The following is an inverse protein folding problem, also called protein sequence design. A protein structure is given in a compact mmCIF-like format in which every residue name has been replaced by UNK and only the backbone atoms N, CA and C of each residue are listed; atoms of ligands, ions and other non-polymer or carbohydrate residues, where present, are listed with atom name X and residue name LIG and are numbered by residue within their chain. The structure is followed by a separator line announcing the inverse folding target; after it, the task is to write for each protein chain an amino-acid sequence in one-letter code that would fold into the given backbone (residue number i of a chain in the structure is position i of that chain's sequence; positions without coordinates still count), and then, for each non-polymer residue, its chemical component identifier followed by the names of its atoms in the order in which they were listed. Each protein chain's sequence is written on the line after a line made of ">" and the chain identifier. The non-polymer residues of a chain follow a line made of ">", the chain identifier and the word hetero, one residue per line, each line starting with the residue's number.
data_IF_361645827614
#
_entry.id   IF_361645827614
#
_cell.length_a   1.000
_cell.length_b   1.000
_cell.length_c   1.000
_cell.angle_alpha   90.00
_cell.angle_beta   90.00
_cell.angle_gamma   90.00
#
_symmetry.space_group_name_H-M   'P 1'
#
loop_
_entity.id
_entity.type
_entity.pdbx_description
1 polymer ?
#
# COMPACT_ATOMS: atom_id res chain seq x y z
N UNK A 1 -1.63 -4.67 -26.40
CA UNK A 1 -2.27 -3.48 -26.08
C UNK A 1 -1.31 -2.38 -26.07
N UNK A 2 -1.49 -1.60 -26.98
CA UNK A 2 -0.83 -0.11 -27.25
C UNK A 2 -1.08 0.75 -25.99
N UNK A 3 -1.44 0.78 -24.96
CA UNK A 3 -1.20 1.98 -23.76
C UNK A 3 -0.97 3.01 -23.76
N UNK A 4 -1.16 4.48 -24.29
CA UNK A 4 -0.60 5.92 -24.18
C UNK A 4 0.31 6.61 -22.98
N UNK A 5 1.29 6.60 -23.27
CA UNK A 5 2.85 6.66 -22.32
C UNK A 5 2.33 8.01 -21.53
N UNK A 6 1.25 8.83 -21.87
CA UNK A 6 0.43 9.72 -21.18
C UNK A 6 -0.39 8.90 -20.13
N UNK A 7 -0.97 7.99 -20.37
CA UNK A 7 -1.65 7.54 -19.49
C UNK A 7 -1.28 6.61 -18.65
N UNK A 8 -0.19 6.30 -18.94
CA UNK A 8 0.77 5.39 -18.10
C UNK A 8 1.67 5.70 -17.03
N UNK A 9 2.26 7.26 -17.46
CA UNK A 9 2.32 8.22 -16.07
C UNK A 9 1.04 9.02 -15.71
N UNK A 10 -0.31 9.37 -15.89
CA UNK A 10 -0.98 9.36 -15.39
C UNK A 10 -1.05 8.64 -14.29
N UNK A 11 -1.51 7.20 -14.19
CA UNK A 11 -2.15 6.13 -13.47
C UNK A 11 -0.55 6.13 -12.61
N UNK A 12 0.34 6.41 -13.37
CA UNK A 12 1.73 6.12 -12.18
C UNK A 12 1.34 7.79 -11.20
N UNK A 13 1.15 8.59 -11.28
CA UNK A 13 0.81 9.82 -10.59
C UNK A 13 -0.33 9.55 -9.60
N UNK A 14 -1.52 8.75 -10.40
CA UNK A 14 -2.61 8.60 -9.52
C UNK A 14 -2.48 7.41 -8.22
N UNK A 15 -1.66 6.89 -8.54
CA UNK A 15 -1.25 5.25 -8.10
C UNK A 15 -0.10 5.88 -7.29
N UNK A 16 0.91 6.07 -7.51
CA UNK A 16 2.09 6.41 -6.32
C UNK A 16 2.57 7.65 -5.68
N UNK A 17 2.65 7.21 -4.83
CA UNK A 17 3.03 8.75 -3.71
C UNK A 17 4.29 9.62 -4.42
N UNK A 18 4.36 10.86 -4.50
CA UNK A 18 5.69 11.13 -5.08
C UNK A 18 7.36 10.50 -4.76
N UNK A 19 6.95 10.33 -3.25
CA UNK A 19 8.82 9.54 -2.97
C UNK A 19 8.99 8.64 -3.16
N UNK A 20 7.96 7.35 -3.95
CA UNK A 20 8.22 6.12 -4.48
C UNK A 20 8.15 6.44 -6.14
N UNK A 21 7.47 7.00 -6.47
CA UNK A 21 7.21 7.73 -8.18
C UNK A 21 8.54 8.03 -9.10
N UNK A 22 9.42 9.27 -7.58
CA UNK A 22 10.34 9.70 -8.09
C UNK A 22 11.32 8.72 -8.52
N UNK A 23 11.73 7.81 -7.48
CA UNK A 23 12.56 6.28 -7.62
C UNK A 23 12.40 5.47 -8.77
N UNK A 24 10.86 4.94 -8.65
CA UNK A 24 10.87 4.28 -9.81
C UNK A 24 11.23 5.12 -11.14
N UNK A 25 10.60 6.45 -11.97
CA UNK A 25 11.22 6.87 -12.67
C UNK A 25 12.39 6.87 -12.55
N UNK A 26 13.31 7.00 -11.92
CA UNK A 26 14.75 7.12 -11.68
C UNK A 26 15.54 6.00 -11.70
N UNK A 27 15.09 4.72 -11.41
CA UNK A 27 15.39 3.49 -11.76
C UNK A 27 15.23 3.19 -13.64
N UNK A 28 14.00 3.49 -14.35
CA UNK A 28 14.05 3.36 -15.56
C UNK A 28 15.03 4.36 -16.04
N UNK A 29 15.65 5.28 -15.86
CA UNK A 29 16.08 6.45 -16.00
C UNK A 29 15.39 7.61 -16.75
N UNK A 30 14.19 7.34 -16.71
CA UNK A 30 13.01 9.09 -17.19
C UNK A 30 14.15 10.51 -16.31
N UNK A 31 13.85 11.41 -16.95
CA UNK A 31 14.02 13.04 -16.59
C UNK A 31 12.51 13.20 -15.14
N UNK A 32 13.40 13.78 -14.60
CA UNK A 32 11.99 14.53 -12.93
C UNK A 32 12.00 15.84 -13.11
N UNK A 33 10.79 16.06 -12.68
CA UNK A 33 10.82 17.79 -11.98
C UNK A 33 10.81 17.34 -10.68
N UNK A 34 10.28 18.33 -9.67
CA UNK A 34 9.78 18.48 -8.64
C UNK A 34 8.67 18.58 -8.20
N UNK A 35 8.34 17.24 -7.92
CA UNK A 35 6.92 16.65 -7.85
C UNK A 35 6.21 16.01 -9.05
N UNK A 36 5.21 15.61 -8.97
CA UNK A 36 4.47 15.18 -10.14
C UNK A 36 4.14 15.84 -11.28
N UNK A 37 3.35 17.02 -11.15
CA UNK A 37 3.18 18.05 -11.60
C UNK A 37 4.14 18.28 -12.90
N UNK A 38 5.09 19.05 -12.25
CA UNK A 38 6.65 19.61 -12.83
C UNK A 38 7.43 18.29 -13.81
N UNK A 39 7.19 16.83 -13.59
CA UNK A 39 7.46 15.79 -14.12
C UNK A 39 6.77 15.93 -15.20
N UNK A 40 5.35 15.27 -15.33
CA UNK A 40 4.67 15.57 -16.39
C UNK A 40 4.72 16.79 -17.23
N UNK A 41 4.56 17.47 -17.02
CA UNK A 41 4.71 18.80 -17.53
C UNK A 41 6.31 18.44 -18.96
N UNK A 42 7.19 18.39 -17.90
CA UNK A 42 8.82 18.12 -18.50
C UNK A 42 8.51 16.99 -19.19
N UNK A 43 7.74 15.81 -19.03
CA UNK A 43 7.94 15.09 -20.03
C UNK A 43 6.75 14.91 -21.16
N UNK A 44 5.84 15.76 -20.92
CA UNK A 44 4.60 16.40 -22.30
C UNK A 44 5.74 17.25 -23.35
N UNK A 45 6.77 17.86 -22.70
CA UNK A 45 7.67 18.88 -23.53
C UNK A 45 8.77 17.89 -24.63
N UNK A 46 8.49 16.55 -23.81
CA UNK A 46 10.48 15.78 -24.21
C UNK A 46 9.86 14.46 -24.34
N UNK A 47 8.96 13.68 -25.42
CA UNK A 47 8.02 12.49 -24.79
C UNK A 47 8.99 11.48 -25.15
N UNK A 48 9.86 11.55 -25.72
CA UNK A 48 10.53 10.57 -26.94
C UNK A 48 11.21 9.10 -26.20
N UNK A 49 12.02 10.20 -24.77
CA UNK A 49 12.73 9.10 -23.90
C UNK A 49 11.28 8.28 -23.38
N UNK A 50 10.15 9.10 -22.73
CA UNK A 50 9.17 8.15 -22.15
C UNK A 50 8.44 6.86 -23.25
N UNK A 51 8.70 7.32 -24.31
CA UNK A 51 8.00 6.22 -25.52
C UNK A 51 9.02 5.70 -25.50
N UNK A 52 10.32 5.44 -25.69
CA UNK A 52 11.24 4.68 -26.04
C UNK A 52 11.29 3.86 -24.22
N UNK A 53 10.95 4.39 -23.25
CA UNK A 53 10.56 3.71 -22.45
C UNK A 53 9.47 2.83 -21.71
N UNK A 54 8.53 2.63 -22.62
CA UNK A 54 7.21 2.33 -22.13
C UNK A 54 7.27 1.39 -21.83
N UNK A 55 7.21 -0.08 -22.17
CA UNK A 55 7.63 -1.14 -21.66
C UNK A 55 8.05 -1.15 -20.04
N UNK A 56 9.40 -0.40 -20.09
CA UNK A 56 9.70 -0.50 -18.47
C UNK A 56 8.30 0.34 -17.57
N UNK A 57 7.89 1.62 -18.30
CA UNK A 57 6.75 2.33 -17.34
C UNK A 57 5.78 1.24 -16.90
N UNK A 58 5.01 0.59 -18.13
CA UNK A 58 3.89 -0.29 -18.04
C UNK A 58 4.22 -1.64 -17.26
N UNK A 59 5.23 -1.70 -17.09
CA UNK A 59 5.77 -2.93 -16.22
C UNK A 59 5.74 -2.17 -14.38
N UNK A 60 6.44 -1.29 -14.27
CA UNK A 60 6.49 -0.85 -12.93
C UNK A 60 4.92 -0.20 -12.50
N UNK A 61 4.21 0.80 -13.63
CA UNK A 61 2.51 0.61 -13.06
C UNK A 61 2.32 -0.58 -12.61
N UNK A 62 1.99 -1.68 -13.24
CA UNK A 62 1.53 -3.15 -13.09
C UNK A 62 2.15 -3.40 -11.80
N UNK A 63 3.52 -3.47 -11.64
CA UNK A 63 4.21 -3.70 -10.39
C UNK A 63 3.93 -3.02 -8.89
N UNK A 64 3.75 -2.00 -9.37
CA UNK A 64 2.87 -1.02 -8.37
C UNK A 64 1.41 -1.21 -7.56
N UNK A 65 0.65 -1.46 -8.91
CA UNK A 65 -0.44 -1.60 -8.70
C UNK A 65 -0.74 -2.83 -8.02
N UNK A 66 0.34 -3.91 -7.84
CA UNK A 66 0.04 -5.22 -6.94
C UNK A 66 0.82 -5.01 -6.13
N UNK A 67 1.79 -4.08 -5.56
CA UNK A 67 2.46 -4.56 -4.41
C UNK A 67 2.22 -2.74 -3.70
N UNK A 68 2.00 -1.98 -3.93
CA UNK A 68 2.62 -0.65 -3.75
C UNK A 68 1.90 -0.10 -2.10
N UNK A 69 1.01 0.30 -2.67
CA UNK A 69 0.12 0.94 -1.10
C UNK A 69 -1.09 -0.10 -0.50
N UNK A 70 -0.93 -1.26 -0.16
CA UNK A 70 -2.02 -2.16 0.54
C UNK A 70 -1.99 -2.63 1.82
N UNK A 71 -3.65 -2.57 2.14
CA UNK A 71 -3.96 -3.54 3.35
C UNK A 71 -3.66 -4.89 3.30
N UNK A 72 -3.23 -5.41 4.10
CA UNK A 72 -2.64 -7.28 3.30
C UNK A 72 -3.29 -8.34 4.78
N UNK A 73 -3.72 -9.11 4.10
CA UNK A 73 -4.18 -10.05 5.27
C UNK A 73 -3.52 -11.34 4.79
N UNK A 74 -3.52 -12.26 5.10
CA UNK A 74 -2.20 -13.43 4.96
C UNK A 74 -3.13 -14.49 5.42
N UNK A 75 -3.51 -15.57 4.42
CA UNK A 75 -4.09 -16.98 5.04
C UNK A 75 -3.66 -17.93 4.43
N UNK A 76 -3.38 -19.12 5.23
CA UNK A 76 -2.86 -20.37 5.06
C UNK A 76 -3.86 -21.26 5.13
N UNK A 77 -3.66 -21.35 3.76
CA UNK A 77 -4.35 -22.90 3.35
C UNK A 77 -3.94 -24.28 3.70
N UNK A 78 -4.41 -25.42 3.46
CA UNK A 78 -3.99 -26.64 3.37
C UNK A 78 -3.46 -27.00 2.29
N UNK A 79 -2.29 -27.78 1.87
CA UNK A 79 -1.78 -28.80 0.91
C UNK A 79 -2.43 -28.97 -0.47
N UNK A 80 -3.41 -29.80 -0.06
CA UNK A 80 -4.36 -29.43 -0.96
C UNK A 80 -5.24 -29.09 -1.72
N UNK A 81 -5.89 -27.57 -0.85
CA UNK A 81 -6.15 -26.35 -1.21
C UNK A 81 -5.41 -25.91 -2.09
N UNK A 82 -4.34 -25.45 -1.63
CA UNK A 82 -3.57 -24.54 -3.00
C UNK A 82 -3.11 -24.95 -3.93
N UNK A 83 -3.15 -26.57 -4.15
CA UNK A 83 -2.83 -27.30 -5.35
C UNK A 83 -3.95 -27.28 -5.98
N UNK A 84 -4.74 -26.98 -5.32
CA UNK A 84 -6.41 -27.24 -6.15
C UNK A 84 -6.59 -25.63 -6.57
N UNK A 85 -6.33 -24.81 -5.85
CA UNK A 85 -6.43 -23.22 -6.15
C UNK A 85 -5.72 -23.35 -7.53
N UNK A 86 -3.89 -23.26 -7.26
CA UNK A 86 -3.14 -23.33 -8.47
C UNK A 86 -3.20 -23.71 -9.59
N UNK A 87 -3.94 -24.87 -9.96
CA UNK A 87 -4.51 -25.84 -10.58
C UNK A 87 -5.70 -24.62 -11.56
N UNK A 88 -6.86 -24.37 -10.97
CA UNK A 88 -7.77 -23.52 -11.66
C UNK A 88 -7.47 -22.35 -12.44
N UNK A 89 -6.38 -21.63 -11.55
CA UNK A 89 -6.24 -20.57 -11.95
C UNK A 89 -5.90 -19.95 -13.35
N UNK A 90 -5.08 -20.96 -14.02
CA UNK A 90 -4.23 -21.28 -15.20
C UNK A 90 -5.55 -20.84 -16.61
N UNK A 91 -7.56 -21.17 -15.84
CA UNK A 91 -8.60 -22.00 -16.61
C UNK A 91 -9.24 -20.82 -16.41
N UNK A 92 -8.81 -19.92 -15.22
CA UNK A 92 -10.01 -18.11 -15.19
C UNK A 92 -9.83 -17.30 -16.35
N UNK A 93 -11.52 -17.16 -16.82
CA UNK A 93 -11.31 -16.41 -17.99
C UNK A 93 -11.72 -15.02 -17.59
N UNK A 94 -11.06 -14.04 -17.84
CA UNK A 94 -11.08 -12.87 -17.44
C UNK A 94 -12.61 -12.14 -17.64
N UNK A 95 -13.10 -11.65 -17.65
CA UNK A 95 -14.38 -10.86 -18.56
C UNK A 95 -14.18 -9.72 -18.36
N UNK A 96 -14.84 -9.98 -20.22
CA UNK A 96 -14.16 -8.36 -20.84
C UNK A 96 -15.22 -7.31 -20.32
N UNK A 97 -14.99 -6.14 -19.57
CA UNK A 97 -15.27 -4.88 -18.92
C UNK A 97 -14.19 -3.77 -19.14
N UNK A 98 -14.77 -2.73 -19.07
CA UNK A 98 -14.27 -1.30 -18.95
C UNK A 98 -12.87 -1.36 -18.39
N UNK A 99 -12.57 -2.55 -16.89
CA UNK A 99 -11.28 -2.43 -16.12
C UNK A 99 -10.53 -3.47 -17.07
N UNK A 100 -11.14 -4.51 -17.33
CA UNK A 100 -10.12 -5.38 -17.62
C UNK A 100 -9.23 -5.11 -19.86
N UNK A 101 -10.29 -3.59 -19.78
CA UNK A 101 -9.50 -3.54 -21.51
C UNK A 101 -8.69 -2.33 -21.08
N UNK A 102 -8.99 -1.53 -19.90
CA UNK A 102 -7.98 -0.53 -19.87
C UNK A 102 -6.57 -0.51 -18.66
N UNK A 103 -7.00 -1.79 -18.17
CA UNK A 103 -5.74 -2.07 -17.61
C UNK A 103 -4.75 -1.99 -18.54
N UNK A 104 -3.17 -2.09 -17.70
CA UNK A 104 -3.09 -1.92 -16.58
C UNK A 104 -2.98 -0.17 -16.38
N UNK A 105 -3.97 0.52 -17.35
CA UNK A 105 -3.98 2.21 -17.28
C UNK A 105 -5.14 2.27 -16.07
N UNK A 106 -5.12 3.50 -15.68
CA UNK A 106 -5.94 3.79 -14.48
C UNK A 106 -7.05 4.40 -15.26
N UNK A 107 -8.43 4.08 -14.84
CA UNK A 107 -9.87 5.12 -15.69
C UNK A 107 -9.97 6.47 -15.07
N UNK A 108 -10.04 7.50 -15.84
CA UNK A 108 -10.37 8.69 -15.65
C UNK A 108 -11.97 8.78 -14.50
N UNK A 109 -11.89 9.75 -13.77
CA UNK A 109 -13.08 10.31 -12.62
C UNK A 109 -14.24 9.67 -13.53
N UNK A 110 -14.78 10.53 -14.81
CA UNK A 110 -15.72 10.87 -15.81
C UNK A 110 -15.98 8.84 -15.76
N UNK A 111 -14.87 8.25 -16.34
CA UNK A 111 -14.61 6.62 -16.74
C UNK A 111 -15.41 5.69 -15.47
N UNK A 112 -14.86 6.13 -14.36
CA UNK A 112 -14.98 5.57 -12.97
C UNK A 112 -16.76 5.77 -12.52
N UNK A 113 -17.02 6.96 -13.17
CA UNK A 113 -18.47 7.07 -12.83
C UNK A 113 -19.67 6.19 -13.23
N UNK A 114 -18.84 5.81 -14.62
CA UNK A 114 -19.88 5.15 -15.80
C UNK A 114 -19.54 3.09 -15.68
N UNK A 115 -18.19 3.21 -14.32
CA UNK A 115 -17.49 2.04 -14.58
C UNK A 115 -18.81 0.86 -13.57
N UNK A 116 -18.69 -0.29 -14.38
CA UNK A 116 -19.55 -1.44 -13.33
C UNK A 116 -18.99 -1.44 -11.40
N UNK A 117 -20.54 -1.62 -11.09
CA UNK A 117 -20.57 -1.88 -9.81
C UNK A 117 -19.96 -2.78 -9.25
N UNK A 118 -19.38 -2.78 -8.07
CA UNK A 118 -18.15 -3.74 -7.39
C UNK A 118 -17.10 -4.70 -7.78
N UNK A 119 -17.19 -5.52 -7.73
CA UNK A 119 -15.35 -5.92 -7.49
C UNK A 119 -15.57 -6.49 -9.05
N UNK A 120 -14.90 -6.49 -9.97
CA UNK A 120 -14.49 -7.21 -11.24
C UNK A 120 -13.18 -7.85 -11.32
N UNK A 121 -12.91 -8.81 -11.98
CA UNK A 121 -11.43 -9.71 -12.53
C UNK A 121 -11.31 -8.91 -13.36
N UNK A 122 -10.11 -8.49 -13.32
CA UNK A 122 -9.87 -7.19 -14.31
C UNK A 122 -8.46 -8.13 -15.05
N UNK A 123 -7.31 -8.36 -14.09
CA UNK A 123 -6.67 -9.38 -14.84
C UNK A 123 -6.32 -10.75 -13.99
N UNK A 124 -5.20 -11.54 -15.38
CA UNK A 124 -4.76 -12.79 -14.38
C UNK A 124 -3.16 -12.30 -14.56
N UNK A 125 -2.12 -12.25 -13.56
CA UNK A 125 -0.54 -11.85 -13.82
C UNK A 125 -0.09 -12.97 -13.07
N UNK A 126 0.92 -13.19 -14.27
CA UNK A 126 2.08 -14.37 -13.71
C UNK A 126 3.55 -14.02 -13.43
N UNK A 127 4.43 -14.17 -12.57
CA UNK A 127 5.93 -14.56 -12.78
C UNK A 127 6.38 -15.44 -12.08
N UNK A 128 7.76 -15.74 -12.21
CA UNK A 128 8.66 -16.51 -11.52
C UNK A 128 8.15 -16.96 -9.85
N UNK A 129 7.58 -15.75 -9.05
CA UNK A 129 6.86 -16.03 -7.36
C UNK A 129 5.78 -16.25 -7.11
N UNK A 130 4.45 -16.39 -8.74
CA UNK A 130 3.09 -16.62 -8.17
C UNK A 130 2.72 -16.20 -9.60
N UNK A 131 1.07 -16.21 -9.07
CA UNK A 131 0.08 -15.50 -10.08
C UNK A 131 -0.70 -15.15 -9.02
N UNK A 132 -1.41 -13.97 -9.38
CA UNK A 132 -1.79 -13.23 -9.05
C UNK A 132 -3.54 -12.56 -9.43
N UNK A 133 -4.40 -12.85 -8.83
CA UNK A 133 -5.95 -12.61 -9.32
C UNK A 133 -6.01 -10.79 -9.08
N UNK A 134 -6.43 -9.79 -10.11
CA UNK A 134 -6.13 -8.57 -9.98
C UNK A 134 -7.69 -8.56 -10.40
N UNK A 135 -8.31 -7.44 -9.39
CA UNK A 135 -9.49 -7.19 -9.19
C UNK A 135 -10.15 -5.35 -9.13
N UNK A 136 -10.91 -4.70 -9.78
CA UNK A 136 -11.01 -3.69 -10.25
C UNK A 136 -11.60 -3.26 -9.79
N UNK A 137 -12.19 -2.15 -9.11
CA UNK A 137 -13.47 -1.09 -8.50
C UNK A 137 -13.40 -0.04 -8.47
N UNK A 138 -14.66 0.49 -8.68
CA UNK A 138 -14.21 2.04 -8.22
C UNK A 138 -14.12 2.37 -6.88
N UNK A 139 -13.10 3.15 -6.55
CA UNK A 139 -13.97 3.10 -4.51
C UNK A 139 -13.53 5.23 -4.51
N UNK A 140 -13.93 5.72 -3.47
CA UNK A 140 -13.91 7.14 -2.79
C UNK A 140 -12.82 6.98 -1.77
N UNK A 141 -12.06 7.74 -1.45
CA UNK A 141 -10.92 8.21 -0.51
C UNK A 141 -10.95 9.59 -0.56
N UNK A 142 -10.28 10.66 0.54
CA UNK A 142 -10.51 11.81 0.55
C UNK A 142 -9.06 11.94 0.36
N UNK A 143 -8.70 13.18 -0.47
CA UNK A 143 -7.45 14.09 -0.80
C UNK A 143 -7.66 15.45 0.28
N UNK A 144 -6.08 15.91 0.89
CA UNK A 144 -6.11 17.10 1.29
C UNK A 144 -5.71 17.99 0.31
N UNK A 145 -5.88 19.25 0.21
CA UNK A 145 -5.16 19.89 -1.03
C UNK A 145 -4.79 21.26 -0.38
N UNK A 146 -3.73 21.83 -0.54
CA UNK A 146 -4.13 23.82 -0.10
C UNK A 146 -4.34 24.32 -1.80
N UNK A 147 -5.46 25.23 -0.83
CA UNK A 147 -6.36 25.88 -1.91
C UNK A 147 -5.54 27.38 -1.93
N UNK A 148 -5.15 27.51 -2.87
CA UNK A 148 -4.37 29.25 -3.08
C UNK A 148 -5.76 29.90 -3.05
N UNK A 149 -5.43 30.80 -1.88
CA UNK A 149 -6.40 31.96 -1.72
C UNK A 149 -6.60 32.95 -2.97
N UNK A 150 -5.35 33.44 -3.72
CA UNK A 150 -5.29 34.42 -4.61
C UNK A 150 -6.84 33.76 -5.81
N UNK A 151 -6.51 32.14 -5.86
CA UNK A 151 -8.14 31.87 -6.76
C UNK A 151 -9.16 31.75 -6.39
N UNK A 152 -9.50 32.17 -4.84
CA UNK A 152 -10.89 32.00 -4.54
C UNK A 152 -11.35 32.88 -4.45
N UNK A 153 -10.53 34.23 -4.59
CA UNK A 153 -10.93 35.87 -4.29
C UNK A 153 -11.45 36.18 -5.73
N UNK A 154 -12.01 36.83 -6.06
CA UNK A 154 -12.19 37.62 -7.36
C UNK A 154 -11.67 39.55 -6.94
N UNK A 155 -10.42 39.51 -6.37
CA UNK A 155 -9.85 40.61 -5.91
C UNK A 155 -10.32 41.23 -4.77
N UNK A 156 -11.26 41.19 -3.72
CA UNK A 156 -11.72 42.03 -2.89
C UNK A 156 -12.43 41.14 -2.07
N UNK A 157 -12.72 39.93 -1.81
CA UNK A 157 -13.06 38.97 -0.27
C UNK A 157 -12.03 38.78 0.49
N UNK A 158 -12.42 40.09 1.75
CA UNK A 158 -11.65 39.99 2.74
C UNK A 158 -11.78 38.97 4.14
N UNK A 159 -12.34 37.70 3.09
CA UNK A 159 -12.86 36.70 4.28
C UNK A 159 -11.82 35.85 4.66
N UNK A 160 -10.44 35.83 4.15
CA UNK A 160 -9.50 34.81 3.96
C UNK A 160 -7.95 35.81 4.34
N UNK A 161 -8.32 36.71 4.53
CA UNK A 161 -7.68 37.45 5.68
C UNK A 161 -6.09 37.40 5.98
N UNK A 162 -7.42 36.96 7.37
CA UNK A 162 -6.58 36.74 8.65
C UNK A 162 -5.67 35.04 8.82
N UNK A 163 -5.94 34.45 7.17
CA UNK A 163 -5.77 32.76 6.97
C UNK A 163 -4.49 32.55 6.34
N UNK A 164 -3.28 32.03 7.01
CA UNK A 164 -2.14 31.93 6.37
C UNK A 164 -2.41 31.07 5.38
N UNK A 165 -2.84 29.66 5.81
CA UNK A 165 -3.34 28.64 4.80
C UNK A 165 -4.58 28.07 5.27
N UNK A 166 -5.59 27.52 3.50
CA UNK A 166 -6.51 27.54 3.18
C UNK A 166 -6.15 25.51 3.06
N UNK A 167 -7.03 24.33 3.75
CA UNK A 167 -6.95 23.31 3.30
C UNK A 167 -8.13 22.54 2.86
N UNK A 168 -8.09 22.41 1.98
CA UNK A 168 -9.36 21.76 1.05
C UNK A 168 -9.57 20.60 1.59
N UNK A 169 -10.32 19.89 1.63
CA UNK A 169 -10.58 18.26 1.83
C UNK A 169 -11.89 17.81 0.62
N UNK A 170 -11.53 17.06 0.07
CA UNK A 170 -12.80 16.86 -1.25
C UNK A 170 -12.28 15.07 -1.22
N UNK A 171 -13.68 14.55 -1.33
CA UNK A 171 -13.99 13.05 -2.04
C UNK A 171 -13.50 12.81 -3.45
N UNK A 172 -12.58 12.13 -3.73
CA UNK A 172 -12.61 11.70 -4.96
C UNK A 172 -12.97 9.99 -5.05
N UNK A 173 -13.16 9.82 -6.45
CA UNK A 173 -12.93 8.69 -6.95
C UNK A 173 -11.97 8.23 -7.56
N UNK A 174 -11.43 6.55 -7.43
CA UNK A 174 -10.36 6.18 -7.65
C UNK A 174 -10.29 5.23 -8.25
N UNK A 175 -9.48 4.59 -9.25
CA UNK A 175 -9.40 2.95 -9.69
C UNK A 175 -8.85 2.01 -8.62
N UNK A 176 -9.22 1.19 -8.01
CA UNK A 176 -8.92 0.13 -6.84
C UNK A 176 -8.61 -1.01 -7.83
N UNK A 177 -7.30 -1.58 -7.24
CA UNK A 177 -6.58 -2.87 -7.76
C UNK A 177 -6.51 -3.81 -6.90
N UNK A 178 -7.19 -4.26 -6.24
CA UNK A 178 -7.42 -5.12 -4.92
C UNK A 178 -6.83 -6.58 -5.86
N UNK A 179 -5.32 -7.51 -5.16
CA UNK A 179 -4.68 -8.56 -5.27
C UNK A 179 -4.88 -9.89 -4.19
N UNK A 180 -5.81 -11.10 -4.81
CA UNK A 180 -4.92 -12.62 -4.31
C UNK A 180 -3.80 -13.26 -5.08
N UNK A 181 -3.14 -13.18 -4.02
CA UNK A 181 -1.36 -13.48 -4.36
C UNK A 181 -1.29 -14.55 -4.18
N UNK A 182 -1.17 -15.61 -4.73
CA UNK A 182 -0.82 -16.77 -4.92
C UNK A 182 0.33 -17.40 -5.35
N UNK A 183 1.39 -17.77 -3.58
CA UNK A 183 2.91 -17.70 -4.29
C UNK A 183 2.86 -19.46 -5.24
N UNK A 184 4.30 -19.50 -6.10
CA UNK A 184 4.60 -20.55 -6.52
C UNK A 184 5.10 -21.64 -5.33
N UNK A 185 5.10 -21.47 -4.05
CA UNK A 185 5.65 -22.03 -3.53
C UNK A 185 5.32 -21.84 -1.97
N UNK A 186 5.23 -23.14 -1.19
CA UNK A 186 4.85 -22.76 0.27
C UNK A 186 3.15 -22.83 0.18
N UNK A 187 2.38 -22.41 1.81
CA UNK A 187 1.00 -22.74 1.73
C UNK A 187 0.24 -21.06 1.88
N UNK A 188 1.15 -20.13 2.19
CA UNK A 188 0.32 -18.75 2.54
C UNK A 188 0.15 -17.92 1.32
N UNK A 189 -0.90 -17.68 1.40
CA UNK A 189 -1.42 -16.16 0.48
C UNK A 189 -1.64 -15.20 0.76
N UNK A 190 -1.48 -14.17 -0.04
CA UNK A 190 -1.79 -12.51 0.10
C UNK A 190 -2.91 -12.30 -0.13
N UNK A 191 -3.71 -11.42 0.52
CA UNK A 191 -5.04 -11.23 0.05
C UNK A 191 -4.55 -9.79 0.28
N UNK A 192 -4.16 -8.78 -0.84
CA UNK A 192 -3.84 -7.13 -1.17
C UNK A 192 -4.95 -6.51 -1.33
N UNK A 193 -5.54 -5.55 -0.27
CA UNK A 193 -6.21 -4.28 -0.36
C UNK A 193 -5.89 -2.96 -1.10
N UNK A 194 -6.40 -2.71 -1.79
CA UNK A 194 -6.08 -1.48 -2.22
C UNK A 194 -6.34 -0.05 -1.12
N UNK A 195 -5.15 0.39 -0.55
CA UNK A 195 -5.27 1.16 0.53
C UNK A 195 -4.24 2.58 0.52
N UNK A 196 -4.52 3.43 -0.57
CA UNK A 196 -4.17 4.67 -0.78
C UNK A 196 -4.06 5.78 0.39
N UNK A 197 -3.04 6.41 0.48
CA UNK A 197 -3.58 7.43 1.40
C UNK A 197 -4.54 8.08 1.60
N UNK A 198 -5.24 8.73 2.90
CA UNK A 198 -6.65 9.12 3.05
C UNK A 198 -7.94 8.04 2.35
N UNK A 199 -7.54 6.74 2.45
CA UNK A 199 -8.55 5.24 2.37
C UNK A 199 -9.15 5.41 3.88
N UNK A 200 -10.02 4.93 4.11
CA UNK A 200 -11.05 4.71 5.57
C UNK A 200 -10.44 3.55 5.17
N UNK A 201 -10.60 2.54 6.62
CA UNK A 201 -10.04 1.44 7.01
C UNK A 201 -11.46 0.50 6.42
N UNK A 202 -12.58 0.79 6.75
CA UNK A 202 -13.74 0.37 6.89
C UNK A 202 -14.19 -0.07 5.49
N UNK A 203 -13.43 0.95 4.00
CA UNK A 203 -13.81 0.69 2.65
C UNK A 203 -12.79 -0.71 2.41
N UNK A 204 -11.48 -0.59 3.02
CA UNK A 204 -10.75 -1.76 3.16
C UNK A 204 -11.39 -2.75 3.26
N UNK A 205 -11.76 -3.20 4.23
CA UNK A 205 -12.64 -4.11 5.24
C UNK A 205 -13.49 -4.96 4.35
N UNK A 206 -14.31 -3.57 3.54
CA UNK A 206 -15.26 -4.36 3.09
C UNK A 206 -14.65 -5.04 1.60
N UNK A 207 -13.66 -4.15 1.03
CA UNK A 207 -13.42 -4.82 -0.35
C UNK A 207 -12.77 -6.29 -0.11
N UNK A 208 -11.82 -6.24 0.79
CA UNK A 208 -11.34 -7.62 1.23
C UNK A 208 -12.37 -8.74 1.51
N UNK A 209 -13.62 -8.12 1.82
CA UNK A 209 -14.50 -9.17 2.07
C UNK A 209 -15.23 -9.52 0.51
N UNK A 210 -15.06 -9.01 -0.30
CA UNK A 210 -15.39 -8.72 -1.44
C UNK A 210 -14.97 -9.44 -2.33
N UNK A 211 -13.50 -9.59 -2.49
CA UNK A 211 -12.42 -9.80 -2.68
C UNK A 211 -12.17 -11.55 -2.23
N UNK A 212 -12.35 -12.08 -0.95
CA UNK A 212 -12.52 -13.56 -0.80
C UNK A 212 -14.06 -14.24 -1.27
N UNK A 213 -15.10 -12.83 -1.11
CA UNK A 213 -16.19 -13.62 -2.10
C UNK A 213 -15.77 -14.21 -3.28
N UNK A 214 -15.24 -13.33 -3.86
CA UNK A 214 -14.91 -13.56 -5.76
C UNK A 214 -13.56 -15.03 -5.49
N UNK A 215 -13.03 -14.60 -4.92
CA UNK A 215 -11.99 -15.85 -5.08
C UNK A 215 -13.07 -17.42 -4.95
N UNK A 216 -13.41 -17.26 -3.37
CA UNK A 216 -14.31 -18.85 -3.34
C UNK A 216 -15.04 -18.93 -4.12
N UNK A 217 -15.43 -18.04 -5.13
CA UNK A 217 -16.61 -17.93 -6.54
C UNK A 217 -16.00 -18.30 -7.50
N UNK A 218 -14.66 -18.22 -7.93
CA UNK A 218 -13.88 -18.52 -8.86
C UNK A 218 -12.92 -19.97 -8.67
N UNK A 219 -12.55 -20.35 -7.27
CA UNK A 219 -11.81 -21.46 -6.75
C UNK A 219 -12.75 -22.52 -6.34
N UNK A 220 -13.75 -22.45 -5.53
CA UNK A 220 -14.88 -23.16 -4.85
C UNK A 220 -14.18 -23.50 -3.85
N UNK A 221 -13.27 -22.66 -3.48
CA UNK A 221 -12.58 -22.85 -1.81
C UNK A 221 -12.32 -21.93 -1.00
N UNK A 222 -12.69 -22.59 0.24
CA UNK A 222 -13.53 -21.67 1.42
C UNK A 222 -11.77 -20.70 2.06
N UNK A 223 -11.80 -19.97 2.31
CA UNK A 223 -10.62 -19.12 2.69
C UNK A 223 -11.16 -19.23 4.48
N UNK A 224 -9.66 -19.94 4.91
CA UNK A 224 -9.76 -20.14 6.45
C UNK A 224 -9.70 -18.76 6.93
N UNK A 225 -9.67 -18.58 8.28
CA UNK A 225 -9.28 -17.09 9.45
C UNK A 225 -7.81 -17.24 8.71
N UNK A 226 -8.00 -15.73 9.00
CA UNK A 226 -6.83 -15.04 8.53
C UNK A 226 -5.36 -15.44 9.57
N UNK A 227 -4.36 -15.48 9.07
CA UNK A 227 -3.21 -15.43 9.94
C UNK A 227 -3.21 -14.16 11.23
N UNK A 228 -2.96 -13.96 12.24
CA UNK A 228 -2.81 -13.12 13.50
C UNK A 228 -1.68 -13.00 13.59
N UNK A 229 -1.36 -11.63 13.40
CA UNK A 229 -0.40 -10.69 12.79
C UNK A 229 -0.16 -9.86 14.52
N UNK A 230 -0.63 -9.89 15.06
CA UNK A 230 -0.74 -9.11 16.24
C UNK A 230 0.57 -9.40 16.89
N UNK A 231 1.14 -10.94 17.24
CA UNK A 231 2.74 -10.94 17.65
C UNK A 231 3.93 -10.19 17.34
N UNK A 232 3.46 -9.78 15.80
CA UNK A 232 4.42 -8.83 14.94
C UNK A 232 4.69 -7.88 15.93
N UNK A 233 3.98 -7.37 16.66
CA UNK A 233 4.48 -5.58 17.47
C UNK A 233 5.79 -5.96 18.59
N UNK A 234 5.55 -6.99 19.42
CA UNK A 234 6.44 -7.06 20.04
C UNK A 234 7.80 -7.71 19.50
N UNK A 235 7.58 -8.66 18.58
CA UNK A 235 8.82 -9.82 18.03
C UNK A 235 9.09 -8.31 17.27
N UNK A 236 9.26 -7.96 16.25
CA UNK A 236 9.80 -6.93 15.63
C UNK A 236 10.38 -5.27 16.67
N UNK A 237 9.48 -5.02 16.87
CA UNK A 237 9.92 -4.11 17.85
C UNK A 237 11.68 -4.20 18.67
N UNK A 238 11.57 -5.42 19.31
CA UNK A 238 12.64 -6.18 20.31
C UNK A 238 13.93 -6.44 19.53
N UNK A 239 13.78 -6.40 17.83
CA UNK A 239 14.94 -7.42 17.30
C UNK A 239 15.21 -6.05 16.40
N UNK A 240 16.57 -5.79 17.24
CA UNK A 240 17.50 -4.71 16.34
C UNK A 240 17.70 -4.95 15.67
N UNK A 241 18.05 -6.05 14.80
CA UNK A 241 18.19 -6.19 13.20
C UNK A 241 17.08 -5.73 12.24
N UNK A 242 15.87 -5.34 13.04
CA UNK A 242 15.00 -4.85 12.15
C UNK A 242 14.97 -3.56 11.96
N UNK A 243 14.44 -2.96 10.45
CA UNK A 243 14.51 -1.60 10.28
C UNK A 243 14.28 -1.02 11.21
N UNK A 244 14.36 0.81 10.76
CA UNK A 244 14.14 2.08 11.51
C UNK A 244 12.54 1.85 11.53
N UNK A 245 12.14 1.92 13.33
CA UNK A 245 11.20 1.95 14.00
C UNK A 245 10.65 3.35 13.96
N UNK A 246 9.45 4.34 13.38
CA UNK A 246 9.61 5.20 12.56
C UNK A 246 7.85 5.44 13.76
N UNK A 247 6.86 4.85 14.18
CA UNK A 247 6.27 5.33 14.71
C UNK A 247 5.97 3.79 15.53
N UNK A 248 5.55 4.33 16.89
CA UNK A 248 5.67 3.21 18.31
C UNK A 248 3.70 3.83 18.97
N UNK A 249 2.47 3.02 19.05
CA UNK A 249 1.43 2.98 20.26
C UNK A 249 1.81 2.12 21.26
N UNK A 250 1.64 2.99 22.79
CA UNK A 250 1.64 1.42 23.68
C UNK A 250 1.47 2.38 24.87
N UNK A 251 0.84 1.37 25.56
CA UNK A 251 0.18 1.32 27.13
C UNK A 251 1.76 1.52 28.06
N UNK A 252 1.73 2.62 28.91
CA UNK A 252 2.52 2.39 30.33
C UNK A 252 1.44 1.46 31.57
N UNK A 253 2.00 1.09 32.82
CA UNK A 253 1.77 0.68 33.68
C UNK A 253 1.06 1.53 34.46
N UNK A 254 1.45 2.35 34.45
CA UNK A 254 0.84 4.00 35.00
C UNK A 254 -0.59 4.94 34.32
N UNK A 255 -1.20 3.65 33.75
CA UNK A 255 -2.01 3.83 32.73
C UNK A 255 -2.16 5.14 31.87
N UNK A 256 -1.30 5.75 31.30
CA UNK A 256 -1.09 6.37 30.02
C UNK A 256 -0.71 6.08 28.99
N UNK A 257 -1.23 6.30 27.82
CA UNK A 257 -1.42 6.00 26.53
C UNK A 257 -0.53 6.88 25.60
N UNK A 258 0.82 6.33 25.18
CA UNK A 258 1.51 6.98 24.69
C UNK A 258 1.58 6.52 23.00
N UNK A 259 1.97 7.97 21.88
CA UNK A 259 1.77 7.49 20.94
C UNK A 259 3.00 8.31 19.97
N UNK A 260 4.22 7.62 19.87
CA UNK A 260 5.65 8.31 19.44
C UNK A 260 5.58 7.99 17.83
N UNK A 261 5.87 9.42 17.10
CA UNK A 261 6.83 9.26 16.11
C UNK A 261 7.41 10.26 15.54
N UNK A 262 9.00 9.56 14.61
CA UNK A 262 10.10 10.05 14.15
C UNK A 262 9.80 10.60 12.95
N UNK A 263 9.84 12.04 13.04
CA UNK A 263 9.88 12.96 11.84
C UNK A 263 11.16 12.92 10.89
N UNK A 264 12.06 12.32 11.71
CA UNK A 264 13.26 12.59 10.66
C UNK A 264 13.78 11.16 10.10
N UNK A 265 14.24 11.33 8.91
CA UNK A 265 14.41 9.79 8.19
C UNK A 265 15.52 8.74 8.37
N UNK A 266 16.30 8.96 9.28
CA UNK A 266 17.52 8.13 9.87
C UNK A 266 17.43 7.51 11.32
N UNK A 267 16.60 8.26 12.07
CA UNK A 267 16.00 8.06 13.67
C UNK A 267 15.44 7.14 13.63
N UNK A 268 15.68 6.13 14.46
CA UNK A 268 14.99 4.41 15.35
C UNK A 268 14.56 5.57 16.41
N UNK A 269 13.31 5.30 16.59
CA UNK A 269 12.35 5.39 17.83
C UNK A 269 13.47 4.67 19.19
N UNK A 270 13.72 3.53 18.93
CA UNK A 270 14.53 2.16 19.92
C UNK A 270 15.01 3.03 20.08
N UNK A 271 16.11 3.96 19.74
CA UNK A 271 17.32 4.82 19.80
C UNK A 271 17.47 5.89 20.26
N UNK A 272 15.86 6.79 20.23
CA UNK A 272 15.65 7.96 20.56
C UNK A 272 15.78 8.16 22.40
N UNK A 273 16.32 9.26 22.86
CA UNK A 273 16.73 9.29 24.17
C UNK A 273 15.83 9.64 24.43
N UNK A 274 14.40 10.39 24.69
CA UNK A 274 12.82 10.51 25.46
C UNK A 274 12.67 9.34 25.74
N UNK A 275 12.77 8.28 24.17
CA UNK A 275 12.04 7.04 24.23
C UNK A 275 12.82 5.74 25.25
N UNK A 276 14.02 5.84 25.28
CA UNK A 276 15.01 5.24 26.05
C UNK A 276 15.03 5.88 27.58
N UNK A 277 15.01 6.88 27.99
CA UNK A 277 14.95 7.22 29.40
C UNK A 277 13.42 7.36 29.92
N UNK A 278 12.25 7.27 29.42
CA UNK A 278 10.85 7.22 29.51
C UNK A 278 10.77 5.35 29.75
N UNK A 279 11.59 4.33 28.92
CA UNK A 279 11.48 2.94 29.28
C UNK A 279 11.92 2.58 30.50
N UNK A 280 13.07 3.50 30.54
CA UNK A 280 14.50 3.18 31.95
C UNK A 280 13.66 3.48 33.38
N UNK A 281 12.86 4.46 33.58
CA UNK A 281 12.11 4.83 35.00
C UNK A 281 10.70 4.21 34.46
N UNK A 282 10.69 3.58 34.33
CA UNK A 282 9.10 2.09 34.04
C UNK A 282 9.76 1.67 34.91
N UNK A 283 8.79 0.67 36.46
CA UNK A 283 9.30 -0.96 36.54
C UNK A 283 8.97 -1.59 36.47
N UNK A 284 8.25 -1.68 34.94
CA UNK A 284 7.60 -3.03 33.99
C UNK A 284 7.36 -2.34 32.93
N UNK A 285 7.48 -3.28 31.58
CA UNK A 285 7.81 -3.48 30.51
C UNK A 285 6.44 -2.55 29.75
N UNK A 286 6.98 -1.31 28.88
CA UNK A 286 5.55 -1.13 27.95
C UNK A 286 5.23 -2.08 27.41
N UNK A 287 3.39 -1.77 26.79
CA UNK A 287 2.75 -2.67 26.19
C UNK A 287 2.54 -2.33 24.81
N UNK A 288 3.43 -2.52 23.68
CA UNK A 288 3.46 -1.83 22.26
C UNK A 288 1.65 -2.69 21.54
N UNK A 289 0.83 -1.24 21.43
CA UNK A 289 -0.35 -1.95 20.55
C UNK A 289 -0.06 -1.54 18.97
N UNK A 290 0.82 -0.65 18.64
CA UNK A 290 1.01 -0.23 17.31
C UNK A 290 2.40 0.08 17.29
N UNK A 291 2.75 -0.26 15.72
CA UNK A 291 4.30 -0.51 15.07
C UNK A 291 4.13 -0.09 13.57
N UNK A 292 5.48 0.82 13.14
CA UNK A 292 5.53 0.91 11.89
C UNK A 292 7.08 1.14 12.09
N UNK A 293 7.31 0.06 10.88
CA UNK A 293 8.94 0.28 10.57
C UNK A 293 9.26 0.23 9.19
N UNK A 294 10.27 0.81 8.89
CA UNK A 294 10.61 1.34 7.58
C UNK A 294 11.83 0.54 7.13
N UNK A 295 12.11 0.07 6.04
CA UNK A 295 13.48 -0.58 5.64
C UNK A 295 14.06 0.34 4.80
N UNK A 296 15.54 0.48 4.48
CA UNK A 296 16.34 0.92 3.57
C UNK A 296 16.85 -0.14 2.44
N UNK A 297 16.09 0.04 1.57
CA UNK A 297 16.87 -1.51 0.68
C UNK A 297 17.47 -0.40 -0.56
N UNK A 298 18.80 -1.67 -0.71
CA UNK A 298 19.84 -0.62 -1.72
C UNK A 298 19.03 -1.34 -3.47
N UNK A 299 18.92 -0.30 -4.32
CA UNK A 299 18.41 -0.61 -5.75
C UNK A 299 19.53 0.04 -6.45
N UNK A 300 20.40 -1.17 -6.80
CA UNK A 300 21.73 -0.44 -8.00
C UNK A 300 22.38 0.11 -6.95
N UNK A 301 23.12 0.94 -7.69
CA UNK A 301 24.45 1.56 -7.09
C UNK A 301 24.17 2.95 -6.51
N UNK A 302 23.00 3.82 -6.67
CA UNK A 302 22.95 5.06 -6.67
C UNK A 302 21.47 5.49 -5.92
N UNK A 303 20.40 4.29 -6.26
CA UNK A 303 18.99 4.78 -5.94
C UNK A 303 18.79 3.54 -4.36
N UNK A 304 17.74 4.00 -3.88
CA UNK A 304 16.79 3.16 -2.68
C UNK A 304 15.60 3.31 -2.16
N UNK A 305 15.46 2.11 -2.11
CA UNK A 305 13.83 2.59 -1.61
C UNK A 305 13.79 2.37 -0.29
N UNK A 306 12.09 2.44 0.36
CA UNK A 306 12.00 2.59 1.54
C UNK A 306 10.78 2.16 1.94
N UNK A 307 10.25 0.51 1.83
CA UNK A 307 9.34 0.27 2.20
C UNK A 307 9.09 0.17 3.34
N UNK A 308 7.42 0.71 3.87
CA UNK A 308 6.98 0.40 5.33
C UNK A 308 6.10 -0.58 5.57
N UNK A 309 6.29 -1.07 6.35
CA UNK A 309 5.23 -2.05 7.23
C UNK A 309 4.69 -1.02 8.62
N UNK A 310 3.19 -1.36 8.65
CA UNK A 310 2.52 -0.68 9.63
C UNK A 310 1.35 -1.75 10.24
N UNK A 311 1.88 -2.26 11.36
CA UNK A 311 1.36 -3.42 12.46
C UNK A 311 0.20 -1.99 13.26
N UNK A 312 -0.98 -1.54 12.97
CA UNK A 312 -2.05 -1.00 13.32
C UNK A 312 -2.86 -1.78 14.61
N UNK A 313 -2.54 -1.69 15.79
CA UNK A 313 -3.85 -2.25 16.68
C UNK A 313 -4.14 -1.40 17.18
N UNK A 314 -5.45 -1.44 18.35
CA UNK A 314 -5.36 -0.93 19.32
C UNK A 314 -5.15 -0.81 20.88
N UNK A 315 -5.18 -0.18 21.90
CA UNK A 315 -4.64 -0.44 23.31
C UNK A 315 -5.73 -1.30 24.00
N UNK A 316 -6.86 -1.22 23.87
CA UNK A 316 -7.88 -1.92 23.47
C UNK A 316 -8.02 -3.14 23.31
N UNK A 317 -7.64 -3.51 21.87
CA UNK A 317 -7.33 -5.30 21.63
C UNK A 317 -6.04 -5.87 22.15
N UNK A 318 -4.98 -4.93 22.61
CA UNK A 318 -3.94 -5.21 23.26
C UNK A 318 -4.31 -5.92 24.62
N UNK A 319 -5.31 -5.49 25.25
CA UNK A 319 -5.32 -5.77 26.78
C UNK A 319 -6.25 -6.83 26.64
N UNK A 320 -6.84 -7.27 25.31
CA UNK A 320 -7.56 -8.48 25.58
C UNK A 320 -6.78 -9.82 26.32
N UNK A 321 -7.47 -10.88 26.34
CA UNK A 321 -7.02 -12.28 26.93
C UNK A 321 -6.33 -12.70 25.37
N UNK A 322 -6.98 -12.19 24.19
CA UNK A 322 -6.28 -13.13 23.10
C UNK A 322 -6.50 -12.14 22.01
N UNK A 323 -5.66 -11.24 21.46
CA UNK A 323 -4.98 -10.45 21.22
C UNK A 323 -5.33 -10.61 19.65
N UNK A 324 -5.81 -10.08 18.47
CA UNK A 324 -6.08 -10.88 16.93
C UNK A 324 -5.69 -9.40 16.54
N UNK A 325 -5.17 -9.28 15.38
CA UNK A 325 -5.14 -8.60 14.24
C UNK A 325 -4.76 -9.26 12.87
N UNK A 326 -5.53 -8.98 12.01
CA UNK A 326 -5.75 -9.91 10.69
C UNK A 326 -5.09 -9.79 9.84
N UNK A 327 -4.29 -8.38 9.94
CA UNK A 327 -4.52 -7.21 8.78
C UNK A 327 -3.01 -6.82 8.95
N UNK A 328 -1.83 -6.16 7.75
CA UNK A 328 -1.01 -5.20 7.62
C UNK A 328 -1.16 -4.10 6.89
N UNK A 329 -0.30 -3.21 7.27
CA UNK A 329 -0.46 -2.03 5.81
C UNK A 329 0.98 -1.93 5.31
N UNK A 330 1.21 -2.74 4.30
CA UNK A 330 2.74 -2.14 3.58
C UNK A 330 2.12 -1.25 2.24
N UNK A 331 3.25 -0.14 2.88
CA UNK A 331 3.30 1.01 1.93
C UNK A 331 4.71 0.81 0.99
N UNK A 332 4.63 2.45 0.65
CA UNK A 332 6.03 2.81 -0.17
C UNK A 332 7.24 1.75 -0.80
N UNK A 333 6.10 0.34 -1.17
CA UNK A 333 6.98 -0.54 -2.19
C UNK A 333 6.82 0.34 -3.99
N UNK A 334 8.13 -0.03 -4.12
CA UNK A 334 8.32 0.42 -5.77
C UNK A 334 7.59 -0.45 -6.74
N UNK A 335 8.02 -2.04 -6.12
CA UNK A 335 7.63 -2.95 -6.63
C UNK A 335 7.60 -4.06 -5.86
N UNK A 336 7.61 -5.67 -6.49
CA UNK A 336 7.48 -7.05 -5.88
C UNK A 336 8.51 -7.51 -5.04
N UNK A 337 9.90 -6.96 -5.69
CA UNK A 337 10.56 -7.18 -4.70
C UNK A 337 11.13 -6.24 -3.07
N UNK A 338 10.49 -5.32 -3.20
CA UNK A 338 10.25 -4.54 -2.08
C UNK A 338 9.43 -5.17 -1.01
N UNK A 339 7.93 -5.71 -1.78
CA UNK A 339 7.02 -6.13 -1.06
C UNK A 339 7.31 -7.83 -0.41
N UNK A 340 7.85 -8.17 -1.11
CA UNK A 340 8.55 -9.91 -1.23
C UNK A 340 9.69 -9.60 0.14
N UNK A 341 10.23 -8.67 0.24
CA UNK A 341 11.32 -8.24 1.36
C UNK A 341 10.32 -7.98 2.68
N UNK A 342 9.06 -7.13 2.50
CA UNK A 342 8.81 -6.61 3.75
C UNK A 342 8.34 -8.38 4.07
N UNK A 343 6.87 -9.18 3.14
CA UNK A 343 6.39 -10.52 3.42
C UNK A 343 7.69 -11.17 4.36
N UNK A 344 8.80 -11.52 3.85
CA UNK A 344 9.88 -12.23 4.28
C UNK A 344 10.08 -12.04 5.43
N UNK A 345 10.16 -10.20 6.17
CA UNK A 345 10.29 -10.63 7.60
C UNK A 345 9.08 -10.35 8.27
N UNK A 346 8.13 -10.29 7.81
CA UNK A 346 7.08 -10.64 8.57
C UNK A 346 7.16 -12.41 8.83
N UNK A 347 6.75 -13.37 7.65
CA UNK A 347 7.07 -14.61 7.73
C UNK A 347 8.68 -15.00 9.17
N UNK A 348 9.67 -14.79 8.84
CA UNK A 348 10.61 -14.92 9.84
C UNK A 348 9.93 -14.58 11.07
N UNK A 349 9.46 -13.28 11.41
CA UNK A 349 8.99 -13.42 12.68
C UNK A 349 7.51 -13.51 13.30
N UNK A 350 6.43 -14.44 12.50
CA UNK A 350 5.33 -15.37 12.22
C UNK A 350 6.22 -17.12 12.81
N UNK A 351 6.99 -17.47 12.06
CA UNK A 351 7.85 -18.69 11.96
C UNK A 351 7.27 -19.32 10.85
N UNK A 352 6.82 -18.82 9.85
CA UNK A 352 6.20 -19.65 9.11
C UNK A 352 7.29 -19.55 7.63
#
# INVERSE_FOLDING_TARGET
>A
MDVPVSDVLQSLRERAPWPVGRRILADIGIARGRGWQNTLQKLGESPKKSEEKIDELVEALKSHQICGEKLVSFFKLDTADIAAVREKLFAIDVPETVFSKYYPATLSEAGLKDAPAGLVLTSVEENEKGIGLIFSSARVTTIREHIDVDALSDGSDTAFDDYEEIIGIKTVRFHAFDVIWIPTSGDTLDVRIDFPEGTLSEIAVAARKLALTQFAKLTGVAMPEPVNVFPLIDKMYSDGTEGTVVELGFGTTTASLKNEKMRRRKMDLRSETYHKGGKAALDTPIEPFKLSIRWHRVIGKKLNSEPELSVNSTSRAAGSANPVLDRVVIRKCMGHEDYEYVRSRIAHHLGS
#
